data_IF_278275970093
#
_entry.id   IF_278275970093
#
_cell.length_a   1.000
_cell.length_b   1.000
_cell.length_c   1.000
_cell.angle_alpha   90.00
_cell.angle_beta   90.00
_cell.angle_gamma   90.00
#
_symmetry.space_group_name_H-M   'P 1'
#
loop_
_entity.id
_entity.type
_entity.pdbx_description
1 polymer ?
#
# COMPACT_ATOMS: atom_id res chain seq x y z
N UNK A 1 -1.39 7.91 -21.98
CA UNK A 1 0.02 8.40 -20.97
C UNK A 1 0.26 7.09 -20.08
N UNK A 2 1.69 7.17 -20.20
CA UNK A 2 2.78 5.77 -19.23
C UNK A 2 3.20 6.43 -18.05
N UNK A 3 3.12 5.59 -17.11
CA UNK A 3 4.10 5.33 -16.17
C UNK A 3 5.85 4.50 -16.30
N UNK A 4 6.77 5.21 -16.14
CA UNK A 4 8.14 4.28 -16.60
C UNK A 4 8.62 4.37 -14.70
N UNK A 5 8.80 2.87 -14.40
CA UNK A 5 9.54 2.78 -12.98
C UNK A 5 9.92 2.06 -13.11
N UNK A 6 11.51 1.97 -11.60
CA UNK A 6 12.29 0.71 -11.60
C UNK A 6 11.55 -0.49 -10.93
N UNK A 7 11.50 -1.44 -11.20
CA UNK A 7 10.84 -2.97 -10.16
C UNK A 7 11.46 -3.32 -9.37
N UNK A 8 12.72 -2.63 -8.75
CA UNK A 8 13.07 -3.40 -8.06
C UNK A 8 13.87 -1.78 -6.46
N UNK A 9 12.68 -0.50 -6.99
CA UNK A 9 13.10 0.92 -5.89
C UNK A 9 11.49 0.96 -5.35
N UNK A 10 11.67 1.19 -4.02
CA UNK A 10 10.90 1.64 -3.12
C UNK A 10 10.30 3.37 -3.06
N UNK A 11 9.55 3.44 -2.67
CA UNK A 11 9.11 4.84 -2.19
C UNK A 11 9.28 6.20 -3.27
N UNK A 12 8.50 5.41 -4.36
CA UNK A 12 8.21 6.48 -5.79
C UNK A 12 9.51 6.83 -6.69
N UNK A 13 10.55 6.11 -6.32
CA UNK A 13 11.88 6.70 -6.89
C UNK A 13 11.93 6.39 -7.94
N UNK A 14 12.67 7.12 -8.64
CA UNK A 14 12.66 6.74 -10.12
C UNK A 14 11.25 7.18 -11.37
N UNK A 15 10.28 7.43 -10.88
CA UNK A 15 8.85 7.84 -11.40
C UNK A 15 9.15 8.34 -12.89
N UNK A 16 8.89 8.22 -13.87
CA UNK A 16 8.82 9.11 -15.37
C UNK A 16 7.30 8.94 -16.00
N UNK A 17 6.82 10.15 -16.16
CA UNK A 17 5.16 9.98 -16.40
C UNK A 17 5.52 11.03 -18.33
N UNK A 18 4.87 9.68 -19.12
CA UNK A 18 4.47 10.57 -20.47
C UNK A 18 3.40 10.76 -20.55
N UNK A 19 2.90 11.81 -21.15
CA UNK A 19 1.58 12.04 -22.16
C UNK A 19 1.27 11.71 -22.94
N UNK A 20 1.96 11.58 -24.12
CA UNK A 20 2.20 11.18 -25.36
C UNK A 20 3.04 10.36 -25.77
N UNK A 21 3.05 9.32 -26.78
CA UNK A 21 3.76 8.42 -26.83
C UNK A 21 5.25 9.45 -27.79
N UNK A 22 5.38 10.33 -28.09
CA UNK A 22 6.46 11.09 -28.80
C UNK A 22 7.47 11.36 -27.35
N UNK A 23 7.01 11.50 -26.37
CA UNK A 23 7.97 11.78 -24.90
C UNK A 23 9.03 10.35 -24.43
N UNK A 24 8.14 8.82 -24.94
CA UNK A 24 8.77 7.44 -24.15
C UNK A 24 10.11 7.63 -24.99
N UNK A 25 10.81 8.13 -25.84
CA UNK A 25 12.23 7.76 -26.46
C UNK A 25 13.21 8.91 -25.35
N UNK A 26 12.45 10.46 -24.78
CA UNK A 26 13.25 11.02 -23.91
C UNK A 26 13.03 10.35 -22.23
N UNK A 27 12.19 9.73 -22.19
CA UNK A 27 11.61 8.96 -21.00
C UNK A 27 13.08 8.08 -20.87
N UNK A 28 12.41 7.27 -22.30
CA UNK A 28 13.81 6.09 -21.87
C UNK A 28 15.44 6.64 -21.94
N UNK A 29 15.56 7.53 -22.32
CA UNK A 29 16.91 7.90 -22.18
C UNK A 29 17.54 8.28 -20.80
N UNK A 30 16.53 8.28 -19.84
CA UNK A 30 16.68 8.91 -18.35
C UNK A 30 17.10 7.57 -17.43
N UNK A 31 16.49 6.33 -18.40
CA UNK A 31 16.95 5.03 -17.56
C UNK A 31 18.26 4.86 -17.39
N UNK A 32 18.52 4.34 -16.03
CA UNK A 32 20.17 3.95 -15.73
C UNK A 32 19.86 2.72 -15.93
N UNK A 33 20.94 1.44 -15.95
CA UNK A 33 20.99 0.27 -15.81
C UNK A 33 20.21 -0.30 -14.73
N UNK A 34 19.39 -1.31 -15.18
CA UNK A 34 18.24 -2.13 -14.26
C UNK A 34 17.27 -2.63 -14.67
N UNK A 35 16.19 -3.44 -13.81
CA UNK A 35 15.14 -3.73 -14.40
C UNK A 35 13.98 -2.43 -14.32
N UNK A 36 13.04 -2.44 -15.73
CA UNK A 36 12.24 -1.26 -15.76
C UNK A 36 11.06 -1.82 -16.27
N UNK A 37 9.19 -1.17 -15.56
CA UNK A 37 8.70 -1.40 -15.76
C UNK A 37 7.96 -0.53 -16.79
N UNK A 38 7.17 -0.47 -17.62
CA UNK A 38 6.23 0.40 -18.47
C UNK A 38 4.70 0.09 -18.12
N UNK A 39 3.76 1.28 -17.42
CA UNK A 39 2.38 0.77 -16.85
C UNK A 39 1.50 1.52 -17.79
N UNK A 40 0.11 1.59 -18.10
CA UNK A 40 -0.74 2.52 -18.91
C UNK A 40 -0.38 3.45 -17.01
N UNK A 41 -0.60 4.71 -17.38
CA UNK A 41 -0.90 5.57 -16.13
C UNK A 41 -2.60 6.00 -15.81
N UNK A 42 -2.51 5.20 -15.01
CA UNK A 42 -4.29 5.61 -14.07
C UNK A 42 -4.07 7.14 -13.84
N UNK A 43 -5.24 7.52 -13.65
CA UNK A 43 -5.71 9.10 -13.41
C UNK A 43 -6.45 8.75 -11.73
N UNK A 44 -6.49 8.45 -10.47
CA UNK A 44 -7.33 8.04 -10.13
C UNK A 44 -7.05 8.74 -8.46
N UNK A 45 -7.87 8.39 -7.16
CA UNK A 45 -8.12 8.58 -6.20
C UNK A 45 -6.77 7.14 -5.42
N UNK A 46 -5.82 8.13 -4.79
CA UNK A 46 -5.15 6.93 -4.31
C UNK A 46 -5.59 6.51 -2.60
N UNK A 47 -5.28 5.27 -2.55
CA UNK A 47 -6.67 4.63 -1.55
C UNK A 47 -5.01 3.35 -0.88
N UNK A 48 -5.52 3.29 0.16
CA UNK A 48 -4.46 2.18 1.06
C UNK A 48 -5.42 1.69 2.12
N UNK A 49 -5.42 0.22 1.78
CA UNK A 49 -5.94 -0.80 3.10
C UNK A 49 -5.20 -1.16 3.31
N UNK A 50 -5.19 -1.57 5.20
CA UNK A 50 -4.40 -2.45 5.33
C UNK A 50 -5.17 -3.63 6.14
N UNK A 51 -4.57 -4.90 5.95
CA UNK A 51 -5.15 -6.04 5.89
C UNK A 51 -4.19 -6.74 7.51
N UNK A 52 -5.03 -7.48 8.29
CA UNK A 52 -4.85 -7.81 9.79
C UNK A 52 -5.23 -9.39 9.80
N UNK A 53 -4.56 -9.95 9.71
CA UNK A 53 -4.94 -11.55 9.55
C UNK A 53 -5.79 -12.03 8.79
N UNK A 54 -5.47 -11.36 7.36
CA UNK A 54 -6.45 -12.10 6.26
C UNK A 54 -7.70 -10.78 5.90
N UNK A 55 -7.80 -10.06 7.14
CA UNK A 55 -9.18 -9.59 7.21
C UNK A 55 -8.59 -8.16 7.01
N UNK A 56 -9.53 -7.50 5.81
CA UNK A 56 -9.20 -5.91 5.33
C UNK A 56 -9.97 -4.76 6.88
N UNK A 57 -8.86 -3.57 6.99
CA UNK A 57 -9.32 -2.85 7.83
C UNK A 57 -10.07 -1.64 7.18
N UNK A 58 -9.71 -0.42 7.33
CA UNK A 58 -10.41 0.49 6.93
C UNK A 58 -9.66 1.18 5.79
N UNK A 59 -10.21 2.01 4.70
CA UNK A 59 -9.51 2.37 3.62
C UNK A 59 -9.44 3.84 3.78
N UNK A 60 -8.28 3.81 3.59
CA UNK A 60 -7.34 5.56 3.90
C UNK A 60 -6.99 5.87 2.17
N UNK A 61 -7.53 7.29 2.35
CA UNK A 61 -7.44 7.93 1.11
C UNK A 61 -6.49 9.01 1.17
N UNK A 62 -5.11 8.70 0.13
CA UNK A 62 -4.17 9.70 0.09
C UNK A 62 -4.17 10.69 -0.73
N UNK A 63 -4.49 11.86 -0.49
CA UNK A 63 -4.38 13.43 -1.36
C UNK A 63 -3.56 13.97 -1.20
N UNK A 64 -2.63 14.16 -2.51
CA UNK A 64 -1.35 14.57 -2.72
C UNK A 64 -1.95 16.19 -3.23
N UNK A 65 -1.23 17.10 -2.77
CA UNK A 65 -1.19 18.57 -3.16
C UNK A 65 -1.02 18.20 -4.84
N UNK A 66 0.41 17.81 -5.02
CA UNK A 66 0.79 17.39 -6.55
C UNK A 66 -0.08 16.62 -7.14
N UNK A 67 -0.71 16.36 -6.75
CA UNK A 67 -1.86 14.96 -7.83
C UNK A 67 -1.02 13.70 -7.53
N UNK A 68 -0.08 13.37 -6.73
CA UNK A 68 0.64 12.35 -7.43
C UNK A 68 1.83 12.21 -5.81
N UNK A 69 1.49 10.56 -5.59
CA UNK A 69 2.16 10.44 -4.15
C UNK A 69 3.71 9.96 -4.42
N UNK A 70 4.24 10.94 -5.02
CA UNK A 70 6.03 10.95 -4.76
C UNK A 70 6.56 10.59 -3.86
N UNK A 71 8.08 10.88 -3.92
CA UNK A 71 9.10 10.65 -2.67
C UNK A 71 8.76 12.18 -1.86
N UNK A 72 8.51 13.06 -2.84
CA UNK A 72 8.33 14.44 -2.15
C UNK A 72 7.27 14.92 -1.22
N UNK A 73 6.00 14.16 -1.93
CA UNK A 73 4.60 14.36 -1.40
C UNK A 73 4.60 12.98 -0.20
N UNK A 74 5.40 12.56 -0.09
CA UNK A 74 5.70 11.55 1.11
C UNK A 74 6.24 12.05 2.71
N UNK A 75 7.44 12.85 2.07
CA UNK A 75 8.23 13.33 3.44
C UNK A 75 8.52 14.57 3.62
N UNK A 76 7.23 15.24 2.40
CA UNK A 76 7.38 16.97 2.97
C UNK A 76 6.28 17.03 3.67
N UNK A 77 6.05 17.72 5.14
CA UNK A 77 5.17 18.34 5.99
C UNK A 77 4.32 18.98 5.25
N UNK A 78 3.03 18.84 4.60
CA UNK A 78 1.69 19.12 4.80
C UNK A 78 1.38 19.03 3.39
N UNK A 79 2.40 18.42 2.21
CA UNK A 79 1.95 18.26 0.91
C UNK A 79 1.04 17.04 0.59
N UNK A 80 0.84 16.38 1.97
CA UNK A 80 -0.20 15.49 1.79
C UNK A 80 -1.10 15.62 3.11
N UNK A 81 -2.99 15.06 2.45
CA UNK A 81 -4.00 14.93 3.39
C UNK A 81 -4.16 13.38 3.55
N UNK A 82 -4.53 12.80 4.49
CA UNK A 82 -5.38 11.82 4.99
C UNK A 82 -6.73 11.78 4.82
N UNK A 83 -7.47 10.82 4.00
CA UNK A 83 -9.36 11.37 4.62
C UNK A 83 -8.90 9.37 5.27
N UNK A 84 -9.50 9.30 6.00
CA UNK A 84 -9.76 8.15 6.89
C UNK A 84 -11.12 8.33 7.88
N UNK A 85 -11.98 7.50 7.70
CA UNK A 85 -12.17 6.69 6.37
C UNK A 85 -12.12 7.11 5.33
N UNK A 86 -11.66 6.39 3.93
CA UNK A 86 -11.57 6.99 3.11
C UNK A 86 -13.22 7.36 2.63
N UNK A 87 -13.86 8.07 2.11
CA UNK A 87 -15.18 8.35 1.17
C UNK A 87 -15.46 7.96 0.04
N UNK A 88 -16.34 6.89 0.29
CA UNK A 88 -16.76 6.18 -0.81
C UNK A 88 -17.58 5.33 -0.86
N UNK A 89 -18.70 4.55 -2.01
CA UNK A 89 -19.88 4.26 -2.18
C UNK A 89 -19.67 2.91 -1.51
N UNK A 90 -20.54 1.83 -0.75
CA UNK A 90 -20.90 1.19 0.21
C UNK A 90 -20.13 -0.13 -1.14
N UNK A 91 -20.65 -0.24 -2.19
CA UNK A 91 -20.29 -1.50 -2.61
C UNK A 91 -18.75 -0.94 -3.78
N UNK A 92 -18.58 0.24 -3.90
CA UNK A 92 -16.69 0.07 -3.98
C UNK A 92 -16.11 -0.13 -2.33
N UNK A 93 -16.51 0.60 -1.53
CA UNK A 93 -15.57 -0.49 -0.53
C UNK A 93 -15.46 -1.40 0.04
N UNK A 94 -16.47 -2.19 -0.12
CA UNK A 94 -16.43 -3.32 -0.16
C UNK A 94 -16.21 -4.36 -1.22
N UNK A 95 -15.95 -4.00 -2.37
CA UNK A 95 -14.72 -5.02 -3.32
C UNK A 95 -13.32 -4.22 -3.25
N UNK A 96 -12.97 -2.98 -2.96
CA UNK A 96 -11.58 -2.95 -2.47
C UNK A 96 -11.35 -3.67 -1.30
N UNK A 97 -11.94 -4.06 -0.33
CA UNK A 97 -11.78 -4.85 0.36
C UNK A 97 -11.63 -5.82 0.53
N UNK A 98 -12.79 -6.60 -0.29
CA UNK A 98 -12.36 -8.27 -0.77
C UNK A 98 -11.22 -8.12 -1.86
N UNK A 99 -11.28 -7.27 -2.37
CA UNK A 99 -9.77 -7.43 -3.55
C UNK A 99 -8.49 -7.43 -2.46
N UNK A 100 -8.27 -6.54 -1.58
CA UNK A 100 -7.21 -6.76 -0.99
C UNK A 100 -7.05 -7.85 0.35
N UNK A 101 -8.14 -8.89 0.80
CA UNK A 101 -8.30 -9.99 1.19
C UNK A 101 -7.42 -11.08 0.27
N UNK A 102 -7.94 -11.07 -0.85
CA UNK A 102 -8.18 -11.99 -2.15
C UNK A 102 -6.24 -11.54 -1.97
N UNK A 103 -5.88 -10.53 -2.57
CA UNK A 103 -3.93 -10.05 -2.77
C UNK A 103 -3.23 -10.75 -2.01
N UNK A 104 -3.55 -10.63 -1.17
CA UNK A 104 -3.30 -10.63 0.97
C UNK A 104 -3.34 -12.19 0.33
N UNK A 105 -4.07 -13.21 0.17
CA UNK A 105 -3.95 -14.57 0.56
C UNK A 105 -2.96 -15.05 -0.97
N UNK A 106 -3.40 -14.45 -2.10
CA UNK A 106 -2.41 -14.29 -3.14
C UNK A 106 -1.09 -14.36 -3.16
N UNK A 107 -1.10 -13.47 -2.57
CA UNK A 107 0.40 -13.64 -2.08
C UNK A 107 1.67 -14.12 -0.93
N UNK A 108 0.44 -14.90 -0.77
CA UNK A 108 0.98 -15.80 0.47
C UNK A 108 1.39 -14.81 1.44
N UNK A 109 0.73 -13.83 2.04
CA UNK A 109 1.36 -12.82 3.11
C UNK A 109 0.92 -13.23 4.31
N UNK A 110 1.60 -12.54 5.41
CA UNK A 110 1.16 -13.53 6.78
C UNK A 110 1.51 -12.43 7.49
N UNK A 111 0.29 -12.17 8.71
CA UNK A 111 0.41 -11.49 9.68
C UNK A 111 -0.67 -9.96 9.41
N UNK A 112 0.20 -9.75 8.67
CA UNK A 112 -0.48 -8.51 8.08
C UNK A 112 0.69 -7.83 6.81
N UNK A 113 -0.51 -6.99 5.65
CA UNK A 113 0.10 -5.93 5.14
C UNK A 113 -0.58 -4.82 4.65
N UNK A 114 -0.06 -3.97 3.74
CA UNK A 114 -0.78 -2.73 3.55
C UNK A 114 -0.62 -2.78 1.87
N UNK A 115 -2.06 -2.44 1.13
CA UNK A 115 -1.99 -2.86 -0.33
C UNK A 115 -2.65 -1.45 -1.05
N UNK A 116 -1.94 -0.74 -1.22
CA UNK A 116 -2.44 0.40 -2.37
C UNK A 116 -3.14 0.30 -3.50
N UNK A 117 -3.91 0.78 -4.18
CA UNK A 117 -4.51 0.83 -5.21
C UNK A 117 -5.03 2.50 -5.58
N UNK A 118 -4.92 2.73 -6.81
CA UNK A 118 -5.87 3.74 -7.66
C UNK A 118 -6.91 3.44 -8.04
N UNK A 119 -7.83 4.29 -8.04
CA UNK A 119 -9.37 4.23 -8.37
C UNK A 119 -9.62 5.20 -8.73
N UNK A 120 -9.99 4.71 -10.58
CA UNK A 120 -10.76 5.50 -11.65
C UNK A 120 -11.74 5.63 -11.76
N UNK A 121 -12.82 6.54 -11.45
CA UNK A 121 -14.28 6.43 -11.01
C UNK A 121 -14.93 5.14 -10.29
N UNK A 122 -15.61 4.03 -10.41
CA UNK A 122 -15.78 2.64 -10.03
C UNK A 122 -15.02 1.56 -10.29
N UNK A 123 -13.71 2.03 -10.94
CA UNK A 123 -12.47 0.83 -11.22
C UNK A 123 -11.41 0.94 -10.16
N UNK A 124 -10.84 0.27 -9.72
CA UNK A 124 -9.96 0.01 -8.65
C UNK A 124 -8.61 -0.70 -9.55
N UNK A 125 -7.43 -0.54 -9.16
CA UNK A 125 -6.05 -0.52 -9.64
C UNK A 125 -5.02 -1.15 -8.81
N UNK A 126 -4.90 -2.00 -8.63
CA UNK A 126 -3.60 -2.61 -7.19
C UNK A 126 -2.56 -2.06 -8.30
N UNK A 127 -1.56 -1.47 -7.14
CA UNK A 127 -0.44 -0.73 -7.33
C UNK A 127 0.42 -2.00 -6.73
N UNK A 128 0.46 -1.50 -5.44
CA UNK A 128 1.48 -2.63 -5.01
C UNK A 128 1.47 -3.13 -3.21
N UNK A 129 2.07 -4.46 -3.04
CA UNK A 129 1.47 -4.92 -1.72
C UNK A 129 3.03 -4.62 -1.00
N UNK A 130 2.78 -3.98 0.73
CA UNK A 130 3.54 -3.73 1.48
C UNK A 130 3.34 -4.14 2.86
N UNK A 131 4.64 -5.74 2.59
CA UNK A 131 4.48 -6.50 3.51
C UNK A 131 5.38 -6.04 4.88
N UNK A 132 6.05 -4.94 4.84
CA UNK A 132 6.68 -4.50 6.02
C UNK A 132 6.41 -3.04 6.42
N UNK A 133 5.09 -2.81 6.28
CA UNK A 133 4.38 -1.29 5.99
C UNK A 133 5.16 -0.51 7.31
N UNK A 134 5.34 0.79 7.19
CA UNK A 134 5.61 1.56 8.73
C UNK A 134 4.61 1.80 9.30
N UNK A 135 5.17 1.44 10.93
CA UNK A 135 4.58 1.49 11.57
C UNK A 135 4.87 2.76 13.19
N UNK A 136 5.03 4.47 12.59
CA UNK A 136 4.79 5.24 13.54
C UNK A 136 3.26 5.37 13.43
N UNK A 137 2.78 6.24 14.66
CA UNK A 137 1.32 7.21 14.91
C UNK A 137 0.96 7.61 13.79
N UNK A 138 1.94 8.48 12.50
CA UNK A 138 1.34 8.95 11.47
C UNK A 138 1.66 7.79 10.24
N UNK A 139 1.77 6.34 10.32
CA UNK A 139 1.88 5.51 8.83
C UNK A 139 0.36 5.59 8.75
N UNK A 140 0.18 5.20 7.61
CA UNK A 140 -0.72 4.61 6.90
C UNK A 140 -1.55 3.18 7.40
N UNK A 141 -0.99 2.32 7.82
CA UNK A 141 -1.56 1.12 8.86
C UNK A 141 -1.89 1.55 9.72
N UNK A 142 -0.92 2.26 10.81
CA UNK A 142 -2.26 2.24 11.87
C UNK A 142 -3.91 3.16 11.74
N UNK A 143 -3.44 4.54 10.68
CA UNK A 143 -4.69 4.89 10.51
C UNK A 143 -6.06 4.36 9.65
N UNK A 144 -5.58 3.37 8.92
CA UNK A 144 -6.35 1.84 8.06
C UNK A 144 -7.05 1.07 9.54
N UNK A 145 -5.89 1.24 10.53
CA UNK A 145 -6.49 0.20 11.82
C UNK A 145 -7.67 1.30 12.83
N UNK A 146 -6.76 2.32 12.71
CA UNK A 146 -7.79 2.89 13.46
C UNK A 146 -9.55 3.35 12.91
N UNK A 147 -9.79 3.27 12.01
CA UNK A 147 -11.02 3.31 11.19
C UNK A 147 -11.79 1.80 11.46
N UNK A 148 -11.39 1.15 11.92
CA UNK A 148 -11.84 -0.34 12.84
C UNK A 148 -11.96 -0.53 14.33
N UNK A 149 -11.32 0.44 14.89
CA UNK A 149 -11.53 0.82 16.34
C UNK A 149 -10.52 0.46 17.16
N UNK A 150 -9.19 0.33 16.12
CA UNK A 150 -8.09 0.46 16.95
C UNK A 150 -7.18 1.21 17.02
N UNK A 151 -6.24 1.48 18.39
CA UNK A 151 -5.79 2.39 18.97
C UNK A 151 -4.19 1.77 18.11
N UNK A 152 -2.97 2.56 18.75
CA UNK A 152 -2.16 2.30 17.84
C UNK A 152 -1.35 1.05 19.09
N UNK A 153 -1.70 1.05 20.43
CA UNK A 153 -1.18 0.16 21.42
C UNK A 153 -1.66 -1.28 21.08
N UNK A 154 -3.03 -1.19 20.74
CA UNK A 154 -3.79 -2.58 20.41
C UNK A 154 -3.25 -2.81 19.35
N UNK A 155 -3.25 -2.15 18.02
CA UNK A 155 -2.76 -2.78 16.93
C UNK A 155 -1.37 -3.65 17.17
N UNK A 156 -0.42 -2.39 18.14
CA UNK A 156 1.22 -3.65 18.34
C UNK A 156 0.92 -4.79 18.70
N UNK A 157 -0.04 -4.55 19.67
CA UNK A 157 0.17 -6.27 20.22
C UNK A 157 -1.18 -7.16 19.24
N UNK A 158 -1.56 -7.38 18.26
CA UNK A 158 -2.48 -7.65 17.77
C UNK A 158 -1.60 -7.87 16.40
N UNK A 159 -0.14 -7.02 16.45
CA UNK A 159 1.01 -7.39 15.13
C UNK A 159 1.82 -8.43 15.63
N UNK A 160 2.22 -8.58 17.08
CA UNK A 160 2.82 -8.84 17.64
C UNK A 160 2.29 -10.42 17.79
N UNK A 161 1.47 -10.94 18.79
CA UNK A 161 1.04 -11.64 18.72
C UNK A 161 1.07 -13.14 18.15
N UNK A 162 0.77 -13.04 16.94
CA UNK A 162 1.36 -14.48 15.92
C UNK A 162 2.83 -14.76 15.75
N UNK A 163 3.39 -13.69 16.18
CA UNK A 163 4.74 -13.71 15.86
C UNK A 163 5.46 -14.40 17.27
N UNK A 164 4.61 -14.40 18.53
CA UNK A 164 5.00 -14.63 20.07
C UNK A 164 4.64 -16.15 19.80
N UNK A 165 3.08 -16.63 19.35
CA UNK A 165 3.02 -17.63 19.20
C UNK A 165 3.51 -18.27 18.26
N UNK A 166 4.06 -18.63 17.66
CA UNK A 166 5.27 -19.31 17.03
C UNK A 166 6.23 -19.80 17.63
N UNK A 167 6.76 -18.14 18.33
CA UNK A 167 8.09 -18.63 18.91
C UNK A 167 7.89 -19.55 20.31
N UNK A 168 6.73 -19.63 20.87
CA UNK A 168 6.46 -20.90 22.13
C UNK A 168 6.28 -21.36 21.61
N UNK A 169 5.98 -22.08 20.44
CA UNK A 169 4.85 -23.45 20.17
C UNK A 169 6.60 -23.72 19.34
N UNK A 170 7.67 -23.25 18.87
CA UNK A 170 8.77 -23.61 18.47
C UNK A 170 9.87 -24.48 19.99
N UNK A 171 9.66 -23.19 20.39
CA UNK A 171 10.73 -23.56 22.03
C UNK A 171 10.04 -25.10 23.16
N UNK A 172 8.63 -25.30 23.14
CA UNK A 172 7.80 -26.35 23.15
C UNK A 172 8.37 -28.07 22.34
N UNK A 173 8.92 -27.46 21.47
CA UNK A 173 9.09 -29.09 20.56
C UNK A 173 10.16 -29.26 20.46
N UNK A 174 11.33 -27.79 20.93
CA UNK A 174 13.08 -28.34 20.95
C UNK A 174 13.00 -28.59 22.54
N UNK A 175 12.42 -28.85 23.45
CA UNK A 175 12.46 -29.65 25.20
C UNK A 175 11.82 -30.81 24.68
N UNK A 176 11.00 -31.12 23.51
CA UNK A 176 10.78 -32.79 23.90
C UNK A 176 11.99 -33.69 22.47
N UNK A 177 13.08 -33.09 22.35
CA UNK A 177 13.86 -33.99 22.00
C UNK A 177 15.08 -33.94 22.63
#
# INVERSE_FOLDING_TARGET
SLVIKPTDQGSSVGLYFTEHRSELGVALSKIERGNWMIEQRIRGRELTVGVLKGAAMGIVEIVSASGVYDYKAKYTPGSTEYRYPAELEAAIEARIKAQAEQLFDACGCRDFARIDFLLEGAQSYFLEINTLPGLTATSLLPKSASCVGFDFESLAGELMAPAIERFEAKNRKGTES
#
